data_IF_053139832315
#
_entry.id   IF_053139832315
#
_cell.length_a   1.000
_cell.length_b   1.000
_cell.length_c   1.000
_cell.angle_alpha   90.00
_cell.angle_beta   90.00
_cell.angle_gamma   90.00
#
_symmetry.space_group_name_H-M   'P 1'
#
loop_
_entity.id
_entity.type
_entity.pdbx_description
1 polymer ?
#
# COMPACT_ATOMS: atom_id res chain seq x y z
N UNK A 1 0.27 3.98 -19.49
CA UNK A 1 0.06 4.02 -18.33
C UNK A 1 2.26 4.61 -18.08
N UNK A 2 2.00 6.00 -18.04
CA UNK A 2 3.67 5.94 -17.99
C UNK A 2 3.83 6.66 -16.26
N UNK A 3 5.01 6.60 -15.55
CA UNK A 3 4.92 6.87 -14.33
C UNK A 3 6.44 6.18 -14.06
N UNK A 4 7.29 7.07 -12.71
CA UNK A 4 8.35 6.66 -12.25
C UNK A 4 8.36 6.77 -11.14
N UNK A 5 9.25 6.00 -10.45
CA UNK A 5 9.46 6.05 -8.97
C UNK A 5 11.27 6.20 -8.44
N UNK A 6 11.57 6.86 -7.75
CA UNK A 6 13.01 6.80 -7.37
C UNK A 6 13.11 6.03 -6.43
N UNK A 7 14.73 5.21 -6.41
CA UNK A 7 15.16 4.59 -5.20
C UNK A 7 14.74 4.84 -3.73
N UNK A 8 14.49 4.28 -3.33
CA UNK A 8 13.68 4.13 -1.63
C UNK A 8 12.52 5.16 -1.58
N UNK A 9 11.91 5.45 -2.43
CA UNK A 9 10.51 5.76 -2.83
C UNK A 9 9.22 5.12 -2.02
N UNK A 10 8.83 5.63 -1.36
CA UNK A 10 6.96 4.85 -0.84
C UNK A 10 6.02 5.48 -1.62
N UNK A 11 5.81 4.56 -2.85
CA UNK A 11 4.85 4.76 -3.70
C UNK A 11 3.23 4.59 -3.42
N UNK A 12 2.32 5.01 -3.63
CA UNK A 12 0.75 4.52 -3.08
C UNK A 12 0.48 4.08 -4.38
N UNK A 13 -0.32 3.40 -5.01
CA UNK A 13 -1.69 3.32 -5.83
C UNK A 13 -2.66 3.36 -5.09
N UNK A 14 -3.36 4.63 -5.80
CA UNK A 14 -5.09 4.41 -5.64
C UNK A 14 -6.05 4.48 -6.41
N UNK A 15 -6.91 3.97 -6.79
CA UNK A 15 -8.15 3.98 -7.36
C UNK A 15 -9.46 3.45 -6.75
N UNK A 16 -10.69 3.05 -7.94
CA UNK A 16 -11.75 2.40 -7.82
C UNK A 16 -11.37 0.74 -7.77
N UNK A 17 -12.20 0.29 -7.43
CA UNK A 17 -12.24 -1.32 -7.38
C UNK A 17 -12.29 -1.49 -8.76
N UNK A 18 -11.44 -2.38 -9.45
CA UNK A 18 -11.65 -3.03 -10.82
C UNK A 18 -10.78 -2.03 -11.66
N UNK A 19 -9.96 -1.08 -11.41
CA UNK A 19 -9.59 -0.20 -12.14
C UNK A 19 -7.98 -0.67 -13.02
N UNK A 20 -7.37 -1.79 -12.57
CA UNK A 20 -6.12 -2.59 -12.56
C UNK A 20 -4.76 -2.36 -12.33
N UNK A 21 -5.19 -1.56 -10.47
CA UNK A 21 -4.27 -1.69 -9.43
C UNK A 21 -3.46 -3.09 -9.22
N UNK A 22 -4.22 -3.99 -9.19
CA UNK A 22 -3.30 -5.16 -8.79
C UNK A 22 -2.93 -5.89 -10.11
N UNK A 23 -3.38 -5.05 -11.31
CA UNK A 23 -3.06 -5.61 -12.27
C UNK A 23 -1.46 -5.31 -13.07
N UNK A 24 -1.38 -3.98 -12.48
CA UNK A 24 -0.11 -3.18 -12.62
C UNK A 24 0.89 -3.61 -11.90
N UNK A 25 0.67 -3.70 -10.55
CA UNK A 25 0.95 -4.59 -9.58
C UNK A 25 2.13 -5.83 -9.97
N UNK A 26 1.05 -6.94 -10.31
CA UNK A 26 1.84 -8.19 -11.13
C UNK A 26 2.34 -7.77 -12.15
N UNK A 27 2.50 -6.76 -13.17
CA UNK A 27 3.20 -6.13 -14.25
C UNK A 27 4.51 -5.92 -13.74
N UNK A 28 4.43 -4.93 -12.67
CA UNK A 28 5.79 -4.81 -11.89
C UNK A 28 6.58 -6.02 -11.53
N UNK A 29 5.74 -6.68 -10.77
CA UNK A 29 6.57 -8.25 -10.29
C UNK A 29 7.02 -9.02 -11.18
N UNK A 30 6.69 -9.14 -12.70
CA UNK A 30 7.15 -10.04 -13.63
C UNK A 30 6.09 -11.21 -13.82
N UNK A 31 5.11 -10.94 -12.75
CA UNK A 31 3.89 -11.74 -13.25
C UNK A 31 3.51 -12.28 -14.51
N UNK A 32 2.75 -10.81 -14.67
CA UNK A 32 2.41 -10.94 -16.24
C UNK A 32 3.25 -9.89 -16.72
N UNK A 33 2.88 -10.05 -18.33
CA UNK A 33 3.74 -9.18 -19.26
C UNK A 33 2.84 -8.26 -19.55
N UNK A 34 3.20 -6.98 -19.58
CA UNK A 34 2.43 -5.74 -20.59
C UNK A 34 2.13 -5.81 -21.84
N UNK A 35 0.91 -5.27 -22.34
CA UNK A 35 0.49 -5.63 -23.79
C UNK A 35 1.19 -4.64 -24.90
N UNK A 36 1.57 -3.79 -24.04
CA UNK A 36 2.85 -2.89 -24.72
C UNK A 36 3.50 -1.94 -24.03
N UNK A 37 4.55 -1.53 -24.10
CA UNK A 37 5.85 -0.81 -22.82
C UNK A 37 6.19 -2.09 -22.29
N UNK A 38 7.02 -1.75 -21.26
CA UNK A 38 7.73 -2.68 -20.46
C UNK A 38 8.00 -1.89 -18.45
N UNK A 39 8.83 -2.87 -17.90
CA UNK A 39 8.70 -2.26 -16.75
C UNK A 39 10.45 -2.24 -16.86
N UNK A 40 10.95 -0.99 -16.06
CA UNK A 40 12.42 -0.95 -16.36
C UNK A 40 12.49 -1.23 -14.32
N UNK A 41 13.63 -1.58 -13.80
CA UNK A 41 14.43 -1.71 -13.00
C UNK A 41 15.39 -1.68 -13.11
N UNK A 42 16.06 -0.40 -12.37
CA UNK A 42 17.80 -0.21 -12.47
C UNK A 42 18.20 0.08 -14.06
N UNK A 43 17.71 0.18 -15.24
CA UNK A 43 17.79 0.41 -16.59
C UNK A 43 17.26 -1.19 -17.08
N UNK A 44 17.26 -2.43 -16.08
CA UNK A 44 17.08 -3.62 -16.72
C UNK A 44 15.33 -3.87 -17.07
N UNK A 45 15.01 -4.66 -18.12
CA UNK A 45 13.67 -5.10 -18.47
C UNK A 45 12.94 -5.98 -17.09
N UNK A 46 11.87 -5.52 -16.74
CA UNK A 46 11.78 -6.58 -16.01
C UNK A 46 10.50 -8.27 -16.98
N UNK A 47 10.97 -8.67 -16.77
CA UNK A 47 10.35 -10.09 -18.33
C UNK A 47 9.83 -11.28 -17.08
N UNK A 48 10.44 -11.75 -16.12
CA UNK A 48 9.91 -12.35 -15.16
C UNK A 48 10.41 -12.45 -13.33
N UNK A 49 9.69 -13.04 -12.59
CA UNK A 49 9.92 -12.87 -11.26
C UNK A 49 11.30 -13.01 -10.86
N UNK A 50 11.74 -12.54 -10.10
CA UNK A 50 13.01 -12.27 -9.15
C UNK A 50 13.29 -12.10 -7.70
N UNK A 51 14.10 -12.41 -6.90
CA UNK A 51 14.19 -12.12 -5.35
C UNK A 51 14.56 -10.50 -5.42
N UNK A 52 14.49 -9.95 -6.09
CA UNK A 52 14.64 -8.38 -6.59
C UNK A 52 13.26 -7.55 -5.89
N UNK A 53 12.04 -8.30 -5.95
CA UNK A 53 10.73 -7.87 -6.10
C UNK A 53 10.50 -9.08 -5.29
N UNK A 54 10.12 -8.45 -3.97
CA UNK A 54 8.75 -9.28 -3.18
C UNK A 54 7.27 -8.64 -3.36
N UNK A 55 6.79 -9.61 -3.02
CA UNK A 55 5.28 -9.82 -3.38
C UNK A 55 4.73 -9.99 -1.54
N UNK A 56 3.42 -8.96 -1.49
CA UNK A 56 2.92 -8.86 -0.26
C UNK A 56 1.28 -9.37 -0.93
N UNK A 57 1.04 -10.31 -1.00
CA UNK A 57 -0.24 -10.52 -1.78
C UNK A 57 -1.31 -10.73 -0.55
N UNK A 58 -2.79 -10.03 -1.45
CA UNK A 58 -4.30 -9.62 -0.15
C UNK A 58 -4.18 -11.02 0.41
N UNK A 59 -4.41 -11.82 0.07
CA UNK A 59 -4.65 -13.37 0.35
C UNK A 59 -3.67 -14.19 1.17
N UNK A 60 -2.69 -13.22 1.89
CA UNK A 60 -1.51 -13.39 2.91
C UNK A 60 -0.61 -14.44 1.99
N UNK A 61 -1.15 -15.63 1.23
CA UNK A 61 -0.36 -16.57 -0.10
C UNK A 61 0.79 -17.50 0.89
N UNK A 62 0.40 -17.90 2.37
CA UNK A 62 1.34 -18.73 3.17
C UNK A 62 1.51 -20.11 2.86
N UNK A 63 2.02 -20.69 2.53
CA UNK A 63 2.22 -21.94 2.27
C UNK A 63 1.51 -22.75 3.64
N UNK A 64 -0.07 -23.97 3.73
CA UNK A 64 -0.24 -24.34 4.57
C UNK A 64 0.43 -25.57 5.14
N UNK A 65 0.98 -25.76 4.93
CA UNK A 65 2.12 -27.22 5.50
C UNK A 65 3.69 -26.58 5.93
N UNK A 66 3.85 -25.31 5.81
CA UNK A 66 4.73 -24.81 6.71
C UNK A 66 4.27 -23.95 8.30
N UNK A 67 5.44 -24.08 9.39
CA UNK A 67 5.10 -23.04 10.16
C UNK A 67 5.33 -21.74 9.80
N UNK A 68 4.97 -20.92 10.56
CA UNK A 68 5.15 -19.55 10.46
C UNK A 68 6.58 -19.36 9.95
N UNK A 69 7.91 -19.91 10.83
CA UNK A 69 9.10 -20.10 11.01
C UNK A 69 9.81 -20.37 9.31
N UNK A 70 9.16 -21.79 9.39
CA UNK A 70 9.27 -21.98 7.89
C UNK A 70 8.99 -21.37 6.62
N UNK A 71 7.79 -20.52 6.78
CA UNK A 71 7.38 -19.56 5.57
C UNK A 71 8.29 -18.39 5.50
N UNK A 72 8.40 -17.91 6.30
CA UNK A 72 9.87 -16.83 6.31
C UNK A 72 11.08 -17.23 5.77
N UNK A 73 11.65 -18.50 6.24
CA UNK A 73 12.56 -19.48 6.37
C UNK A 73 13.20 -19.50 4.82
N UNK A 74 11.80 -20.12 3.95
CA UNK A 74 11.85 -20.28 2.59
C UNK A 74 12.37 -19.06 1.83
N UNK A 75 11.68 -17.92 2.27
CA UNK A 75 12.22 -16.75 1.38
C UNK A 75 13.90 -16.41 1.54
N UNK A 76 14.27 -16.42 2.73
CA UNK A 76 15.43 -16.32 3.47
C UNK A 76 16.45 -16.95 2.85
N UNK A 77 16.22 -18.59 2.50
CA UNK A 77 17.05 -19.94 2.17
C UNK A 77 17.18 -19.74 0.46
N UNK A 78 16.47 -19.23 -0.21
CA UNK A 78 16.04 -18.95 -1.56
C UNK A 78 17.30 -17.80 -2.13
N UNK A 79 17.50 -16.80 -1.01
CA UNK A 79 17.99 -15.84 -1.15
C UNK A 79 19.45 -15.73 -0.72
N UNK A 80 19.62 -16.29 0.32
CA UNK A 80 21.15 -15.91 1.11
C UNK A 80 21.99 -17.57 1.52
N UNK A 81 20.87 -18.68 0.91
CA UNK A 81 21.81 -19.51 0.90
C UNK A 81 23.79 -20.06 0.67
N UNK A 82 23.85 -19.27 -0.47
CA UNK A 82 25.35 -19.16 -1.04
C UNK A 82 25.92 -18.35 0.01
N UNK A 83 25.32 -16.86 0.52
CA UNK A 83 26.26 -15.87 1.26
C UNK A 83 25.92 -16.29 2.55
N UNK A 84 25.39 -16.78 3.08
CA UNK A 84 24.75 -16.75 4.64
C UNK A 84 25.31 -18.51 5.50
N UNK A 85 25.55 -18.49 6.28
CA UNK A 85 25.75 -19.62 7.44
C UNK A 85 23.93 -20.26 7.91
N UNK A 86 23.83 -21.31 7.96
CA UNK A 86 22.49 -21.49 8.65
C UNK A 86 21.88 -20.78 10.02
N UNK A 87 23.45 -20.43 10.35
CA UNK A 87 22.83 -20.38 11.99
C UNK A 87 22.41 -18.54 11.63
N UNK A 88 23.27 -17.87 10.82
CA UNK A 88 22.84 -16.30 10.46
C UNK A 88 21.86 -16.40 9.65
N UNK A 89 21.26 -17.52 9.11
CA UNK A 89 19.53 -17.33 8.22
C UNK A 89 18.61 -17.29 9.49
N UNK A 90 19.06 -18.49 10.23
CA UNK A 90 18.23 -18.68 11.24
C UNK A 90 17.92 -17.60 12.39
N UNK A 91 18.45 -16.27 12.58
CA UNK A 91 18.86 -15.78 13.63
C UNK A 91 18.43 -14.64 12.25
N UNK A 92 18.26 -14.58 11.49
CA UNK A 92 17.57 -13.44 10.64
C UNK A 92 16.17 -13.78 10.15
N UNK A 93 15.65 -14.85 10.28
CA UNK A 93 14.38 -14.95 10.21
C UNK A 93 14.02 -14.97 11.67
N UNK A 94 13.80 -15.41 12.54
CA UNK A 94 13.78 -14.55 14.26
C UNK A 94 13.59 -12.88 14.59
N UNK A 95 15.08 -12.21 13.70
CA UNK A 95 14.43 -11.14 13.87
C UNK A 95 13.62 -10.44 13.27
N UNK A 96 13.31 -11.28 11.49
CA UNK A 96 12.30 -10.42 10.99
C UNK A 96 10.93 -10.74 11.34
N UNK A 97 10.91 -12.32 12.64
CA UNK A 97 9.06 -12.34 12.98
C UNK A 97 9.27 -11.60 14.20
N UNK A 98 10.58 -11.23 14.85
CA UNK A 98 10.13 -9.99 15.81
C UNK A 98 9.59 -8.56 15.58
N UNK A 99 10.09 -8.54 14.45
CA UNK A 99 9.80 -7.06 13.56
C UNK A 99 8.30 -6.73 13.32
N UNK A 100 7.80 -7.75 12.96
CA UNK A 100 6.36 -8.00 13.05
C UNK A 100 5.31 -8.46 14.46
N UNK A 101 6.29 -8.99 15.35
CA UNK A 101 5.44 -9.17 16.65
C UNK A 101 5.17 -10.42 16.42
N UNK A 102 5.50 -11.31 15.40
CA UNK A 102 4.91 -12.99 15.40
C UNK A 102 6.15 -14.02 15.85
N UNK A 103 7.20 -13.67 16.28
CA UNK A 103 8.17 -14.53 17.13
C UNK A 103 7.22 -15.39 17.92
N UNK A 104 6.35 -14.89 19.10
CA UNK A 104 5.73 -16.08 19.99
C UNK A 104 4.68 -17.21 18.78
N UNK A 105 4.64 -16.85 17.63
CA UNK A 105 3.92 -17.60 17.12
C UNK A 105 4.65 -18.51 16.00
N UNK A 106 6.01 -18.14 16.26
CA UNK A 106 7.44 -19.01 14.97
C UNK A 106 6.81 -20.67 14.51
N UNK A 107 6.45 -21.29 15.88
CA UNK A 107 5.91 -22.87 15.29
C UNK A 107 4.54 -23.08 15.01
N UNK A 108 3.66 -21.75 14.90
CA UNK A 108 2.30 -22.79 14.97
C UNK A 108 2.27 -22.75 12.90
N UNK A 109 1.13 -23.43 13.01
CA UNK A 109 0.76 -23.45 11.74
C UNK A 109 -0.69 -22.39 11.02
N UNK A 110 0.14 -22.71 9.75
CA UNK A 110 -1.19 -20.98 9.14
C UNK A 110 -2.70 -21.14 9.55
N UNK A 111 -2.93 -22.46 9.79
CA UNK A 111 -4.67 -22.54 9.71
C UNK A 111 -4.78 -22.50 12.05
N UNK A 112 -3.66 -22.42 13.04
CA UNK A 112 -3.88 -21.46 14.05
C UNK A 112 -3.68 -20.60 14.34
N UNK A 113 -3.26 -19.49 13.47
CA UNK A 113 -3.12 -18.04 13.77
C UNK A 113 -4.21 -17.10 12.85
N UNK A 114 -4.63 -16.44 13.44
CA UNK A 114 -5.58 -15.05 12.66
C UNK A 114 -5.52 -14.64 11.52
N UNK A 115 -5.86 -14.25 10.59
CA UNK A 115 -5.72 -13.41 9.41
C UNK A 115 -4.83 -12.51 9.20
N UNK A 116 -4.94 -11.82 10.37
CA UNK A 116 -4.09 -10.48 10.33
C UNK A 116 -2.33 -10.95 11.16
N UNK A 117 -2.47 -11.98 11.87
CA UNK A 117 -1.25 -12.34 11.79
C UNK A 117 -1.09 -13.24 10.83
N UNK A 118 -1.35 -13.66 9.63
CA UNK A 118 -0.94 -14.73 8.74
C UNK A 118 -0.44 -13.38 7.65
N UNK A 119 -1.00 -12.09 7.52
CA UNK A 119 -0.51 -10.89 7.15
C UNK A 119 0.58 -10.52 7.70
N UNK A 120 1.09 -10.53 8.80
CA UNK A 120 2.21 -10.29 9.34
C UNK A 120 3.55 -11.04 9.09
N UNK A 121 3.18 -12.10 9.09
CA UNK A 121 3.91 -13.63 8.43
C UNK A 121 4.45 -13.27 7.01
N UNK A 122 3.37 -12.53 5.77
CA UNK A 122 3.45 -12.54 4.74
C UNK A 122 4.61 -11.11 4.53
N UNK A 123 4.27 -10.09 4.99
CA UNK A 123 5.21 -9.15 4.77
C UNK A 123 6.55 -9.47 5.61
N UNK A 124 6.86 -10.28 7.04
CA UNK A 124 7.74 -10.23 7.47
C UNK A 124 8.75 -11.32 6.15
N UNK A 125 8.41 -12.25 5.41
CA UNK A 125 8.45 -12.42 4.75
C UNK A 125 9.32 -12.05 3.55
N UNK A 126 8.54 -11.36 3.10
CA UNK A 126 8.82 -10.31 2.01
C UNK A 126 10.03 -9.41 2.89
N UNK A 127 9.94 -8.63 3.90
CA UNK A 127 11.19 -7.95 4.36
C UNK A 127 12.54 -8.78 4.32
N UNK A 128 11.97 -10.34 5.29
CA UNK A 128 13.30 -10.77 4.92
C UNK A 128 14.27 -11.07 3.91
N UNK A 129 13.78 -11.02 2.65
CA UNK A 129 14.47 -11.07 1.20
C UNK A 129 15.40 -10.12 0.98
N UNK A 130 14.89 -8.60 1.91
CA UNK A 130 16.06 -7.98 1.19
C UNK A 130 15.69 -7.40 -0.18
N UNK A 131 14.31 -7.13 -0.67
CA UNK A 131 14.23 -6.86 -1.92
C UNK A 131 14.40 -5.34 -2.65
N UNK A 132 14.53 -5.46 -3.99
CA UNK A 132 14.71 -3.74 -4.31
C UNK A 132 13.55 -3.39 -4.01
N UNK A 133 12.47 -4.40 -4.38
CA UNK A 133 11.22 -3.42 -4.43
C UNK A 133 10.13 -4.18 -3.76
N UNK A 134 9.51 -3.74 -2.50
CA UNK A 134 8.49 -4.70 -2.37
C UNK A 134 7.05 -3.85 -2.69
N UNK A 135 6.72 -4.91 -3.14
CA UNK A 135 4.84 -4.81 -3.69
C UNK A 135 3.86 -5.36 -2.71
N UNK A 136 3.12 -4.30 -2.88
CA UNK A 136 2.11 -4.79 -1.46
C UNK A 136 0.43 -4.53 -1.87
N UNK A 137 -0.21 -5.37 -2.28
CA UNK A 137 -1.75 -5.66 -2.18
C UNK A 137 -2.81 -5.29 -1.28
N UNK A 138 -3.22 -4.38 -0.63
CA UNK A 138 -3.74 -4.06 0.05
C UNK A 138 -3.51 -4.61 1.77
N UNK A 139 -2.19 -4.78 2.31
CA UNK A 139 -1.46 -5.53 2.90
C UNK A 139 -2.15 -5.08 4.46
N UNK A 140 -2.56 -4.32 4.51
CA UNK A 140 -3.42 -3.68 5.99
C UNK A 140 -4.95 -3.92 5.84
N UNK A 141 -5.09 -4.26 5.09
CA UNK A 141 -7.29 -4.24 5.25
C UNK A 141 -7.94 -5.32 6.20
N UNK A 142 -6.90 -6.41 6.38
CA UNK A 142 -7.41 -7.45 7.17
C UNK A 142 -7.13 -7.37 8.60
N UNK A 143 -6.62 -6.05 9.04
CA UNK A 143 -6.34 -5.63 10.41
C UNK A 143 -6.70 -4.47 11.17
N UNK A 144 -7.09 -4.80 12.79
CA UNK A 144 -7.73 -3.99 13.43
C UNK A 144 -7.13 -2.59 13.53
N UNK A 145 -7.33 -1.64 13.85
CA UNK A 145 -6.86 0.08 14.03
C UNK A 145 -5.16 -0.44 14.66
N UNK A 146 -5.06 -0.84 15.94
CA UNK A 146 -3.80 -0.81 16.61
C UNK A 146 -2.93 -1.73 16.06
N UNK A 147 -3.52 -2.74 15.49
CA UNK A 147 -2.48 -3.84 14.87
C UNK A 147 -1.90 -2.72 13.46
N UNK A 148 -2.71 -2.62 12.82
CA UNK A 148 -2.62 -1.72 11.41
C UNK A 148 -1.41 -0.50 11.57
N UNK A 149 -1.61 0.07 12.10
CA UNK A 149 -1.20 1.33 12.85
C UNK A 149 0.35 1.01 12.89
N UNK A 150 0.92 -0.08 14.07
CA UNK A 150 1.78 -0.20 14.39
C UNK A 150 2.70 -1.27 13.07
N UNK A 151 1.96 -2.02 12.58
CA UNK A 151 2.31 -2.57 11.54
C UNK A 151 2.73 -1.73 10.41
N UNK A 152 1.86 -0.52 9.86
CA UNK A 152 2.55 0.47 8.96
C UNK A 152 3.48 1.01 9.39
N UNK A 153 4.05 1.60 10.73
CA UNK A 153 4.99 2.19 11.40
C UNK A 153 5.88 1.23 11.11
N UNK A 154 5.96 0.21 11.60
CA UNK A 154 7.62 -1.03 11.42
C UNK A 154 7.57 -1.18 9.43
N UNK A 155 6.97 -0.81 9.04
CA UNK A 155 7.06 -0.79 7.27
C UNK A 155 7.49 0.35 7.10
N UNK A 156 7.62 1.05 7.59
CA UNK A 156 7.91 2.26 7.29
C UNK A 156 9.43 2.54 7.69
N UNK A 157 9.48 2.78 8.73
CA UNK A 157 10.86 2.39 9.75
C UNK A 157 11.89 0.95 8.94
N UNK A 158 11.67 -0.05 8.31
CA UNK A 158 12.34 -1.00 7.78
C UNK A 158 12.84 -0.48 6.10
N UNK A 159 11.51 0.28 5.83
CA UNK A 159 11.55 0.79 5.01
C UNK A 159 12.80 1.44 4.23
N UNK A 160 12.84 2.37 5.24
CA UNK A 160 13.68 3.94 5.44
C UNK A 160 15.64 3.46 5.86
N UNK A 161 15.34 1.78 6.81
CA UNK A 161 16.55 1.79 7.00
C UNK A 161 16.90 0.74 5.77
N UNK A 162 16.73 -0.18 5.02
CA UNK A 162 16.59 -0.95 4.22
C UNK A 162 16.90 0.11 2.85
N UNK A 163 16.12 0.82 2.93
CA UNK A 163 16.11 1.99 1.26
C UNK A 163 15.73 1.13 0.27
N UNK A 164 14.00 0.05 0.58
CA UNK A 164 13.71 -0.76 -0.24
C UNK A 164 12.64 0.57 -1.02
N UNK A 165 12.31 0.37 -2.20
CA UNK A 165 11.26 0.91 -3.01
C UNK A 165 10.29 0.21 -2.52
N UNK A 166 9.27 0.87 -2.24
CA UNK A 166 7.42 0.42 -2.48
C UNK A 166 6.72 0.90 -3.15
N UNK A 167 5.81 0.00 -3.21
CA UNK A 167 4.55 0.11 -4.28
C UNK A 167 3.49 -0.99 -3.25
N UNK A 168 1.99 0.76 -2.73
CA UNK A 168 1.27 -0.09 -2.21
C UNK A 168 0.05 0.09 -2.90
N UNK A 169 -0.70 -0.76 -3.18
CA UNK A 169 -1.75 -0.03 -3.33
C UNK A 169 -2.76 -0.75 -2.14
N UNK A 170 -3.65 0.69 -2.39
CA UNK A 170 -4.89 0.94 -0.99
C UNK A 170 -5.65 1.64 -1.83
N UNK A 171 -6.71 1.06 -0.60
CA UNK A 171 -7.90 2.37 -1.60
C UNK A 171 -8.54 3.09 0.06
N UNK A 172 -7.44 3.18 1.03
CA UNK A 172 -7.52 3.91 1.80
C UNK A 172 -6.61 4.82 1.98
N UNK A 173 -7.72 6.15 1.73
CA UNK A 173 -6.79 7.46 1.47
C UNK A 173 -6.13 8.25 2.80
N UNK A 174 -6.00 7.96 3.96
CA UNK A 174 -5.15 8.25 5.30
C UNK A 174 -3.88 7.24 5.06
N UNK A 175 -4.21 6.01 5.06
CA UNK A 175 -2.91 5.19 4.93
C UNK A 175 -2.35 5.82 3.65
N UNK A 176 -2.93 6.07 2.37
CA UNK A 176 -1.92 6.61 1.15
C UNK A 176 -0.94 7.73 1.56
N UNK A 177 -1.77 8.50 2.01
CA UNK A 177 -1.22 10.20 2.63
C UNK A 177 0.20 9.77 3.16
N UNK A 178 -0.49 8.83 4.61
CA UNK A 178 0.88 9.09 6.06
C UNK A 178 2.11 8.32 5.04
N UNK A 179 1.82 7.03 4.66
CA UNK A 179 3.21 6.22 4.49
C UNK A 179 3.79 6.40 2.98
N UNK A 180 3.14 7.11 1.90
CA UNK A 180 3.70 7.71 0.59
C UNK A 180 4.66 8.88 0.70
N UNK A 181 5.71 8.76 -0.44
CA UNK A 181 6.16 10.25 -0.68
C UNK A 181 5.41 10.66 -1.91
N UNK A 182 4.62 9.81 -3.01
CA UNK A 182 3.82 9.63 -3.54
C UNK A 182 3.19 9.07 -3.93
N UNK A 183 1.80 9.54 -4.47
CA UNK A 183 0.67 8.68 -5.00
C UNK A 183 0.37 9.11 -6.61
N UNK A 184 0.10 8.12 -6.62
CA UNK A 184 -0.09 7.31 -8.43
C UNK A 184 -1.71 7.25 -8.12
N UNK A 185 -2.64 8.04 -8.72
CA UNK A 185 -4.03 8.47 -8.95
C UNK A 185 -4.17 7.53 -10.08
N UNK A 186 -5.18 6.34 -10.08
CA UNK A 186 -6.06 5.10 -11.34
C UNK A 186 -7.30 6.06 -11.63
N UNK A 187 -7.77 6.60 -12.90
CA UNK A 187 -9.07 6.61 -13.42
C UNK A 187 -9.69 5.84 -13.56
N UNK A 188 -11.02 5.53 -13.67
CA UNK A 188 -11.89 4.80 -13.54
C UNK A 188 -11.84 3.48 -15.01
N UNK A 189 -12.10 2.10 -15.08
CA UNK A 189 -11.61 1.40 -16.09
C UNK A 189 -13.47 2.04 -16.81
N UNK A 190 -13.93 1.09 -18.16
CA UNK A 190 -12.20 0.32 -18.86
C UNK A 190 -11.32 1.37 -19.35
N UNK A 191 -10.20 0.47 -19.83
CA UNK A 191 -9.02 1.30 -20.43
C UNK A 191 -8.37 2.82 -19.07
N UNK A 192 -8.06 2.33 -17.62
CA UNK A 192 -7.71 3.20 -16.65
C UNK A 192 -6.25 3.53 -16.97
N UNK A 193 -6.09 4.69 -16.83
CA UNK A 193 -5.02 5.22 -17.41
C UNK A 193 -4.31 6.02 -15.46
N UNK A 194 -2.91 6.40 -15.41
CA UNK A 194 -2.73 7.52 -14.18
C UNK A 194 -3.48 8.73 -14.88
N UNK A 195 -4.75 9.12 -13.97
CA UNK A 195 -5.51 10.27 -13.92
C UNK A 195 -4.38 11.43 -13.23
N UNK A 196 -3.99 11.01 -12.03
CA UNK A 196 -3.14 12.37 -11.70
C UNK A 196 -2.07 11.46 -10.23
N UNK A 197 -0.63 11.93 -10.40
CA UNK A 197 0.24 12.13 -9.73
C UNK A 197 0.37 12.94 -8.56
N UNK A 198 0.47 12.99 -7.55
CA UNK A 198 0.36 13.75 -6.02
C UNK A 198 2.14 13.27 -5.84
N UNK A 199 2.65 14.28 -5.49
CA UNK A 199 4.15 14.43 -4.70
C UNK A 199 4.20 14.85 -3.08
N UNK A 200 3.79 13.94 -1.90
CA UNK A 200 3.79 14.35 -0.33
C UNK A 200 5.27 14.83 -0.11
N UNK A 201 5.18 15.76 0.28
CA UNK A 201 6.42 16.72 0.84
C UNK A 201 6.19 16.49 2.52
N UNK A 202 5.37 15.77 2.85
CA UNK A 202 5.62 15.49 4.92
C UNK A 202 6.76 14.85 5.24
N UNK A 203 7.66 15.74 6.09
CA UNK A 203 8.36 15.27 6.88
C UNK A 203 8.79 13.52 7.72
N UNK A 204 9.34 13.15 7.92
CA UNK A 204 9.49 11.93 8.27
C UNK A 204 10.38 12.50 9.58
N UNK A 205 10.26 10.99 11.15
CA UNK A 205 8.92 10.38 11.44
C UNK A 205 7.61 11.02 10.80
N UNK A 206 6.81 10.54 10.78
CA UNK A 206 4.84 10.86 10.55
C UNK A 206 3.88 10.38 11.86
N UNK A 207 4.07 11.18 12.53
CA UNK A 207 3.15 11.23 14.21
C UNK A 207 1.71 11.46 13.26
N UNK A 208 0.94 9.59 13.77
CA UNK A 208 -0.38 10.32 13.40
C UNK A 208 -1.17 10.99 13.71
N UNK A 209 -0.92 11.14 15.43
CA UNK A 209 -1.69 12.24 16.64
C UNK A 209 -0.93 13.71 15.99
N UNK A 210 0.10 13.96 15.69
CA UNK A 210 0.17 15.21 15.29
C UNK A 210 -0.44 15.66 13.78
N UNK A 211 -0.59 14.54 12.98
CA UNK A 211 -0.33 14.93 11.07
C UNK A 211 -2.31 14.93 11.14
N UNK A 212 -3.33 14.61 12.13
CA UNK A 212 -4.34 14.29 12.41
C UNK A 212 -4.80 16.14 12.64
N UNK A 213 -3.96 16.99 13.14
CA UNK A 213 -4.11 18.24 12.99
C UNK A 213 -3.38 19.19 12.05
N UNK A 214 -2.56 18.71 11.13
CA UNK A 214 -1.72 19.47 9.81
C UNK A 214 -2.67 19.39 9.45
N UNK A 215 -2.26 21.12 8.67
CA UNK A 215 -2.91 21.87 7.73
C UNK A 215 -2.50 20.92 6.30
N UNK A 216 -1.07 20.57 6.03
CA UNK A 216 -0.83 19.93 5.21
C UNK A 216 -1.16 18.56 4.79
N UNK A 217 -1.03 18.09 5.87
CA UNK A 217 -1.68 16.46 5.37
C UNK A 217 -3.34 16.25 5.33
N UNK A 218 -4.24 17.57 5.60
CA UNK A 218 -5.76 17.15 5.23
C UNK A 218 -5.58 17.88 3.85
N UNK A 219 -4.93 18.65 3.20
CA UNK A 219 -4.55 19.35 2.19
C UNK A 219 -4.56 18.49 1.39
N UNK A 220 -3.65 16.92 1.35
CA UNK A 220 -3.03 15.97 0.12
C UNK A 220 -4.18 14.66 0.78
N UNK A 221 -4.94 14.99 1.66
CA UNK A 221 -6.15 14.09 1.99
C UNK A 221 -7.13 14.54 1.26
N UNK A 222 -7.70 15.74 0.99
CA UNK A 222 -8.56 16.32 0.29
C UNK A 222 -8.44 16.07 -1.23
N UNK A 223 -7.48 16.64 -1.65
CA UNK A 223 -6.79 16.12 -3.21
C UNK A 223 -7.05 14.95 -3.20
N UNK A 224 -6.89 13.89 -3.17
CA UNK A 224 -6.93 12.42 -3.66
C UNK A 224 -8.37 12.00 -2.97
N UNK A 225 -8.95 12.55 -2.06
CA UNK A 225 -10.63 12.66 -2.15
C UNK A 225 -11.68 13.29 -3.12
N UNK A 226 -11.39 14.60 -3.28
CA UNK A 226 -11.27 15.26 -4.73
C UNK A 226 -11.61 14.22 -6.07
N UNK A 227 -9.90 14.27 -6.13
CA UNK A 227 -9.63 13.22 -7.40
C UNK A 227 -10.53 11.90 -7.55
N UNK A 228 -10.50 10.95 -6.71
CA UNK A 228 -11.79 9.96 -6.45
C UNK A 228 -13.39 9.91 -6.07
N UNK A 229 -13.72 11.29 -5.89
CA UNK A 229 -15.06 11.70 -5.52
C UNK A 229 -15.60 12.69 -7.45
N UNK A 230 -14.77 13.30 -7.53
CA UNK A 230 -15.41 13.73 -8.66
C UNK A 230 -15.70 13.29 -10.33
N UNK A 231 -14.13 12.23 -10.55
CA UNK A 231 -14.48 11.22 -11.64
C UNK A 231 -15.02 9.76 -11.99
N UNK A 232 -15.89 10.14 -10.42
CA UNK A 232 -17.56 9.27 -9.96
C UNK A 232 -18.69 9.65 -11.07
N UNK A 233 -18.54 11.40 -11.71
CA UNK A 233 -20.17 11.84 -11.52
C UNK A 233 -20.87 11.74 -10.54
N UNK A 234 -20.67 11.66 -9.44
CA UNK A 234 -20.64 11.82 -8.03
C UNK A 234 -21.20 12.52 -7.19
N UNK A 235 -21.93 13.79 -7.46
CA UNK A 235 -22.11 14.60 -6.50
C UNK A 235 -21.32 16.16 -6.30
N UNK A 236 -21.24 17.01 -7.82
CA UNK A 236 -21.08 18.11 -7.50
C UNK A 236 -21.55 18.82 -5.82
N UNK A 237 -20.33 19.06 -5.33
CA UNK A 237 -21.19 19.52 -3.76
C UNK A 237 -21.04 21.01 -3.64
N UNK A 238 -21.01 21.75 -4.97
CA UNK A 238 -21.08 22.99 -4.74
C UNK A 238 -22.16 23.29 -5.85
N UNK A 239 -22.92 22.23 -6.21
CA UNK A 239 -24.35 22.36 -7.23
C UNK A 239 -24.98 22.06 -5.90
N UNK A 240 -25.05 21.11 -4.98
CA UNK A 240 -25.79 20.53 -4.15
C UNK A 240 -25.68 21.77 -3.00
N UNK A 241 -24.56 22.47 -2.91
CA UNK A 241 -24.73 23.32 -1.86
C UNK A 241 -25.44 24.83 -2.14
N UNK A 242 -25.22 25.55 -3.44
CA UNK A 242 -26.21 26.24 -4.63
C UNK A 242 -27.32 25.86 -4.78
N UNK A 243 -27.53 24.80 -4.66
CA UNK A 243 -29.46 24.38 -4.89
C UNK A 243 -29.85 24.18 -3.32
N UNK A 244 -29.22 23.62 -1.67
CA UNK A 244 -29.56 24.32 -0.95
C UNK A 244 -29.89 25.39 -0.66
N UNK A 245 -28.78 26.38 -1.32
CA UNK A 245 -28.93 27.83 -0.70
C UNK A 245 -30.01 28.37 -1.34
N UNK A 246 -30.38 27.81 -3.09
CA UNK A 246 -31.74 28.43 -3.76
C UNK A 246 -32.60 28.10 -3.02
N UNK A 247 -33.00 27.13 -2.67
CA UNK A 247 -34.37 26.30 -1.76
C UNK A 247 -34.37 26.90 -0.27
N UNK A 248 -33.58 27.24 0.10
CA UNK A 248 -33.45 28.46 1.19
C UNK A 248 -33.62 29.72 1.02
N UNK A 249 -33.67 29.89 0.16
CA UNK A 249 -33.92 31.59 -0.16
C UNK A 249 -35.15 31.27 -0.89
N UNK A 250 -35.75 30.63 -1.56
CA UNK A 250 -37.27 30.53 -1.69
C UNK A 250 -38.20 30.53 -1.14
N UNK A 251 -37.74 29.44 -0.07
CA UNK A 251 -38.34 29.16 0.95
C UNK A 251 -38.82 30.23 1.59
N UNK A 252 -37.96 30.94 2.14
CA UNK A 252 -37.83 32.71 2.87
C UNK A 252 -39.26 33.51 2.36
N UNK A 253 -38.88 33.25 0.98
CA UNK A 253 -39.57 34.17 0.11
C UNK A 253 -41.39 34.18 0.27
N UNK A 254 -40.76 32.73 0.05
CA UNK A 254 -43.12 32.31 0.12
C UNK A 254 -43.35 32.56 1.51
N UNK A 255 -42.30 32.60 2.84
CA UNK A 255 -42.95 33.33 4.00
C UNK A 255 -43.14 34.43 4.31
N UNK A 256 -42.40 35.33 3.71
CA UNK A 256 -42.93 37.03 3.27
C UNK A 256 -43.93 37.29 2.67
N UNK A 257 -44.17 36.66 1.65
CA UNK A 257 -45.73 36.85 1.00
C UNK A 257 -46.94 36.44 1.40
N UNK A 258 -46.43 35.22 2.45
CA UNK A 258 -47.90 35.10 2.98
C UNK A 258 -48.23 35.54 4.43
N UNK A 259 -47.94 37.09 5.05
CA UNK A 259 -48.16 37.95 5.98
C UNK A 259 -49.07 38.61 5.85
#
# INVERSE_FOLDING_TARGET
>A
MQFDIAKGEFASIIGHSGCGKSTVLNIVAGLYQATSGGVLLENKEVNEPGPDRAVVFQSHALMPWLTVYQNVALGVEQVFKASKSKQEMKEWVEHNLKLVKMDHAMHKMPHEISGGMKQRVGIARCLAMQPKVMLMDEPFGALDALTRANLQDSVMEIQKELNTTVILITHDVDEAVLMSDKIIMMSNGPAAKVGEILDIELDRPRDRVALSKDDQFNYYRQQVLSFLYEKKGVVDFDKAKKQKKIDQEVSVEIKNEAS
#
